data_IF_869422099371
#
_entry.id   IF_869422099371
#
_cell.length_a   1.000
_cell.length_b   1.000
_cell.length_c   1.000
_cell.angle_alpha   90.00
_cell.angle_beta   90.00
_cell.angle_gamma   90.00
#
_symmetry.space_group_name_H-M   'P 1'
#
loop_
_entity.id
_entity.type
_entity.pdbx_description
1 polymer ?
#
# COMPACT_ATOMS: atom_id res chain seq x y z
N UNK A 1 25.64 -11.79 20.02
CA UNK A 1 26.39 -12.80 18.53
C UNK A 1 25.00 -13.49 17.60
N UNK A 2 24.82 -12.88 16.66
CA UNK A 2 23.60 -13.15 15.66
C UNK A 2 24.46 -14.95 14.84
N UNK A 3 23.95 -16.20 15.35
CA UNK A 3 24.59 -17.06 14.66
C UNK A 3 24.80 -17.11 13.07
N UNK A 4 26.20 -17.18 12.54
CA UNK A 4 26.32 -17.07 11.42
C UNK A 4 25.69 -18.62 10.58
N UNK A 5 25.19 -19.78 11.64
CA UNK A 5 24.78 -21.02 10.40
C UNK A 5 22.99 -21.03 10.23
N UNK A 6 22.35 -19.73 10.59
CA UNK A 6 20.79 -19.53 10.18
C UNK A 6 20.89 -19.66 8.82
N UNK A 7 19.64 -20.70 8.30
CA UNK A 7 19.69 -20.76 7.02
C UNK A 7 18.29 -19.61 6.23
N UNK A 8 20.16 -18.96 5.46
CA UNK A 8 19.30 -17.55 4.69
C UNK A 8 17.60 -18.20 4.33
N UNK A 9 17.24 -16.95 4.52
CA UNK A 9 15.53 -17.00 4.31
C UNK A 9 15.33 -16.27 2.82
N UNK A 10 15.78 -16.65 1.57
CA UNK A 10 15.89 -15.29 0.45
C UNK A 10 15.05 -15.94 -0.28
N UNK A 11 14.13 -15.11 -0.92
CA UNK A 11 13.56 -15.31 -2.39
C UNK A 11 14.00 -15.46 -3.30
N UNK A 12 13.93 -16.05 -4.50
CA UNK A 12 14.53 -16.27 -5.61
C UNK A 12 14.27 -15.15 -6.35
N UNK A 13 13.44 -14.60 -6.77
CA UNK A 13 13.32 -12.63 -7.01
C UNK A 13 14.35 -12.22 -6.81
N UNK A 14 14.39 -12.32 -5.15
CA UNK A 14 15.64 -11.12 -4.33
C UNK A 14 17.07 -11.82 -4.19
N UNK A 15 17.49 -12.66 -5.36
CA UNK A 15 19.28 -13.37 -5.32
C UNK A 15 19.82 -12.27 -5.61
N UNK A 16 19.79 -11.88 -6.79
CA UNK A 16 20.53 -10.85 -7.83
C UNK A 16 20.83 -9.67 -6.41
N UNK A 17 19.70 -9.13 -6.01
CA UNK A 17 19.71 -7.60 -5.08
C UNK A 17 20.83 -7.98 -3.83
N UNK A 18 20.19 -9.31 -2.93
CA UNK A 18 21.20 -10.30 -1.88
C UNK A 18 22.50 -9.56 -2.51
N UNK A 19 23.16 -10.58 -3.39
CA UNK A 19 24.38 -10.79 -3.99
C UNK A 19 24.94 -9.58 -4.24
N UNK A 20 24.22 -8.29 -4.80
CA UNK A 20 24.52 -6.90 -5.11
C UNK A 20 25.01 -6.42 -4.01
N UNK A 21 23.94 -6.77 -2.91
CA UNK A 21 24.47 -5.96 -1.33
C UNK A 21 25.94 -6.49 -0.69
N UNK A 22 25.83 -7.78 -0.85
CA UNK A 22 26.72 -8.30 0.20
C UNK A 22 27.91 -8.20 -0.81
N UNK A 23 28.13 -8.00 -2.21
CA UNK A 23 29.40 -7.79 -3.05
C UNK A 23 30.13 -6.53 -2.92
N UNK A 24 29.21 -5.17 -2.66
CA UNK A 24 29.53 -3.89 -2.45
C UNK A 24 29.95 -3.76 -1.19
N UNK A 25 28.85 -4.39 0.05
CA UNK A 25 29.62 -4.20 1.71
C UNK A 25 30.07 -5.79 2.30
N UNK A 26 31.26 -6.37 2.42
CA UNK A 26 31.58 -7.79 2.63
C UNK A 26 31.06 -7.42 4.37
N UNK A 27 31.12 -6.56 5.08
CA UNK A 27 30.71 -6.65 6.32
C UNK A 27 29.11 -6.45 6.81
N UNK A 28 27.67 -6.79 5.10
CA UNK A 28 27.06 -6.96 5.55
C UNK A 28 26.70 -8.35 5.23
N UNK A 29 25.79 -9.22 5.82
CA UNK A 29 24.97 -10.56 5.27
C UNK A 29 23.43 -10.04 5.18
N UNK A 30 22.82 -10.26 4.40
CA UNK A 30 21.55 -10.26 4.45
C UNK A 30 21.13 -11.66 5.36
N UNK A 31 20.30 -11.95 5.90
CA UNK A 31 19.81 -13.02 6.57
C UNK A 31 18.68 -13.18 6.09
N UNK A 32 17.24 -12.38 5.42
CA UNK A 32 16.27 -13.27 5.12
C UNK A 32 15.47 -11.44 3.96
N UNK A 33 15.27 -12.08 2.93
CA UNK A 33 14.92 -11.13 1.91
C UNK A 33 13.68 -11.53 1.06
N UNK A 34 12.39 -10.63 1.61
CA UNK A 34 11.14 -11.09 0.92
C UNK A 34 10.71 -10.18 0.06
N UNK A 35 9.81 -10.62 -0.83
CA UNK A 35 8.93 -9.68 -1.50
C UNK A 35 7.47 -9.47 -1.07
N UNK A 36 6.97 -8.47 -0.88
CA UNK A 36 5.58 -8.55 -0.19
C UNK A 36 4.91 -7.20 -0.99
N UNK A 37 3.72 -6.80 -0.60
CA UNK A 37 2.93 -6.75 -1.22
C UNK A 37 1.95 -5.46 -0.32
N UNK A 38 1.96 -4.12 -0.81
CA UNK A 38 1.16 -3.38 -0.31
C UNK A 38 0.41 -2.50 -0.95
N UNK A 39 -0.72 -1.92 0.10
CA UNK A 39 -2.07 -1.50 -1.18
C UNK A 39 -1.87 -0.06 -1.26
N UNK A 40 -1.74 0.60 -2.63
CA UNK A 40 -2.56 2.44 -2.64
C UNK A 40 -3.63 2.30 -2.61
N UNK A 41 -3.65 3.68 -2.48
CA UNK A 41 -5.49 3.75 -3.08
C UNK A 41 -5.77 5.10 -3.83
N UNK A 42 -6.37 4.27 -4.65
CA UNK A 42 -6.21 5.60 -5.63
C UNK A 42 -7.32 6.13 -6.27
N UNK A 43 -8.23 7.64 -5.89
CA UNK A 43 -9.30 8.30 -5.81
C UNK A 43 -9.65 9.34 -6.90
N UNK A 44 -10.09 9.19 -7.87
CA UNK A 44 -10.69 10.61 -8.99
C UNK A 44 -11.04 11.94 -8.34
N UNK A 45 -10.65 12.43 -8.53
CA UNK A 45 -10.77 13.90 -8.08
C UNK A 45 -10.75 14.94 -9.57
N UNK A 46 -12.00 15.17 -9.39
CA UNK A 46 -12.58 16.44 -10.18
C UNK A 46 -11.87 17.76 -9.44
N UNK A 47 -11.42 18.66 -10.82
CA UNK A 47 -10.53 19.60 -10.05
C UNK A 47 -11.47 20.76 -10.76
N UNK A 48 -12.18 21.96 -10.34
CA UNK A 48 -12.58 23.28 -11.30
C UNK A 48 -11.04 24.16 -11.73
N UNK A 49 -11.23 24.52 -13.21
CA UNK A 49 -10.39 25.50 -13.52
C UNK A 49 -10.48 26.50 -14.36
N UNK A 50 -9.92 27.56 -13.41
CA UNK A 50 -10.11 29.05 -14.19
C UNK A 50 -8.81 29.59 -14.01
N UNK A 51 -8.91 29.76 -15.76
CA UNK A 51 -7.85 30.43 -16.53
C UNK A 51 -8.30 31.70 -17.86
N UNK A 52 -6.96 32.54 -17.82
CA UNK A 52 -7.93 33.04 -19.01
C UNK A 52 -7.55 32.43 -20.49
N UNK A 53 -8.42 33.00 -21.44
CA UNK A 53 -8.31 32.51 -22.65
C UNK A 53 -8.01 33.71 -24.06
N UNK A 54 -7.65 33.70 -24.90
CA UNK A 54 -7.98 35.14 -25.93
C UNK A 54 -9.15 35.51 -26.23
N UNK A 55 -9.42 36.88 -26.14
CA UNK A 55 -10.38 36.94 -26.64
C UNK A 55 -10.51 36.78 -28.04
N UNK A 56 -11.76 36.43 -28.51
CA UNK A 56 -12.13 36.50 -29.88
C UNK A 56 -12.51 37.44 -30.46
N UNK A 57 -12.47 37.33 -32.11
CA UNK A 57 -12.61 38.64 -32.65
C UNK A 57 -13.45 39.45 -32.38
N UNK A 58 -14.86 39.27 -32.24
CA UNK A 58 -16.12 40.04 -31.70
C UNK A 58 -15.84 40.52 -30.77
N UNK A 59 -15.15 40.25 -29.57
CA UNK A 59 -15.02 40.28 -27.83
C UNK A 59 -14.07 41.66 -28.12
N UNK A 60 -13.33 41.48 -28.80
CA UNK A 60 -11.74 42.37 -29.08
C UNK A 60 -12.70 43.69 -30.10
N UNK A 61 -13.35 43.33 -30.68
CA UNK A 61 -14.33 44.58 -31.46
C UNK A 61 -15.09 45.20 -30.40
N UNK A 62 -16.00 44.64 -29.62
CA UNK A 62 -16.73 45.32 -28.55
C UNK A 62 -16.02 46.02 -27.70
N UNK A 63 -14.82 45.89 -27.02
CA UNK A 63 -14.00 45.89 -25.90
C UNK A 63 -12.96 47.55 -26.65
N UNK A 64 -12.50 47.21 -28.06
CA UNK A 64 -11.95 48.30 -28.69
C UNK A 64 -13.07 49.65 -29.13
N UNK A 65 -14.66 49.36 -29.58
CA UNK A 65 -15.71 49.37 -29.70
C UNK A 65 -15.81 50.52 -28.29
N UNK A 66 -15.50 50.10 -27.25
CA UNK A 66 -15.66 51.05 -25.53
C UNK A 66 -14.74 51.81 -25.95
N UNK A 67 -13.50 51.98 -25.94
CA UNK A 67 -12.09 51.98 -25.53
C UNK A 67 -11.59 53.12 -26.83
N UNK A 68 -11.91 52.97 -27.89
CA UNK A 68 -11.52 53.48 -29.20
C UNK A 68 -12.28 54.68 -29.90
N UNK A 69 -13.62 54.71 -29.54
CA UNK A 69 -14.44 55.82 -29.74
C UNK A 69 -14.91 56.58 -29.14
N UNK A 70 -14.85 58.12 -29.28
CA UNK A 70 -15.22 59.06 -28.53
C UNK A 70 -16.33 59.11 -27.51
N UNK A 71 -17.40 58.65 -28.82
CA UNK A 71 -18.45 58.23 -28.12
C UNK A 71 -18.74 56.96 -28.30
N UNK A 72 -18.94 55.90 -27.13
CA UNK A 72 -19.07 54.52 -26.96
C UNK A 72 -20.45 54.18 -27.59
N UNK A 73 -20.17 53.20 -28.16
CA UNK A 73 -21.77 53.11 -29.26
C UNK A 73 -22.59 51.91 -28.49
N UNK A 74 -23.75 51.88 -28.44
CA UNK A 74 -24.36 50.92 -27.66
C UNK A 74 -24.36 49.63 -28.53
N UNK A 75 -24.95 48.59 -28.21
CA UNK A 75 -24.95 47.55 -29.13
C UNK A 75 -25.58 47.44 -30.31
N UNK A 76 -26.40 47.68 -30.65
CA UNK A 76 -27.39 48.07 -31.52
C UNK A 76 -26.64 49.39 -32.93
N UNK A 77 -26.08 50.37 -32.58
CA UNK A 77 -25.10 50.84 -33.31
C UNK A 77 -23.70 50.05 -33.77
N UNK A 78 -23.19 49.43 -32.74
CA UNK A 78 -22.58 48.57 -33.05
C UNK A 78 -22.99 47.12 -34.09
N UNK A 79 -23.91 46.28 -33.84
CA UNK A 79 -24.13 45.39 -34.17
C UNK A 79 -24.93 46.12 -36.14
N UNK A 80 -25.07 47.45 -36.17
CA UNK A 80 -25.20 47.83 -37.67
C UNK A 80 -24.08 48.73 -38.58
N UNK A 81 -23.22 49.21 -37.41
CA UNK A 81 -21.93 49.30 -38.17
C UNK A 81 -20.79 48.12 -38.66
N UNK A 82 -20.94 47.21 -38.09
CA UNK A 82 -20.76 45.68 -38.69
C UNK A 82 -21.41 44.90 -39.32
N UNK A 83 -22.65 45.32 -39.79
CA UNK A 83 -23.29 44.63 -40.05
C UNK A 83 -23.66 42.91 -39.87
N UNK A 84 -24.03 42.90 -38.67
CA UNK A 84 -24.30 41.58 -37.83
C UNK A 84 -25.39 41.93 -37.55
N UNK A 85 -26.20 40.54 -36.84
CA UNK A 85 -27.39 40.03 -36.56
C UNK A 85 -27.18 41.36 -34.97
N UNK A 86 -28.01 42.12 -34.19
CA UNK A 86 -28.04 42.89 -33.26
C UNK A 86 -28.54 41.70 -31.87
N UNK A 87 -29.10 40.93 -31.82
CA UNK A 87 -29.16 39.43 -30.88
C UNK A 87 -27.89 39.31 -30.66
N UNK A 88 -26.82 38.89 -31.69
CA UNK A 88 -25.23 38.03 -31.25
C UNK A 88 -24.61 39.24 -30.86
N UNK A 89 -24.42 40.47 -31.41
CA UNK A 89 -23.34 41.41 -30.42
C UNK A 89 -24.24 41.97 -28.87
N UNK A 90 -25.45 41.98 -29.25
CA UNK A 90 -26.19 42.10 -27.47
C UNK A 90 -25.89 40.94 -26.10
N UNK A 91 -25.72 39.40 -27.12
CA UNK A 91 -25.71 38.09 -25.91
C UNK A 91 -24.36 38.57 -25.66
N UNK A 92 -22.86 38.95 -26.84
CA UNK A 92 -21.77 38.82 -26.68
C UNK A 92 -21.75 39.70 -25.45
N UNK A 93 -21.61 41.23 -25.87
CA UNK A 93 -21.95 41.90 -24.50
C UNK A 93 -22.20 41.77 -22.82
N UNK A 94 -23.55 40.77 -23.00
CA UNK A 94 -23.75 40.43 -22.12
C UNK A 94 -23.35 39.18 -21.56
N UNK A 95 -22.49 38.79 -22.19
CA UNK A 95 -21.34 37.72 -21.80
C UNK A 95 -20.13 38.00 -20.89
N UNK A 96 -19.57 39.49 -21.90
CA UNK A 96 -18.22 40.29 -21.31
C UNK A 96 -19.09 40.95 -19.92
N UNK A 97 -20.34 40.92 -19.50
CA UNK A 97 -20.88 41.87 -18.93
C UNK A 97 -20.97 41.16 -17.26
N UNK A 98 -21.12 39.59 -17.34
CA UNK A 98 -20.84 38.82 -16.95
C UNK A 98 -19.68 38.37 -15.98
N UNK A 99 -18.55 38.37 -16.93
CA UNK A 99 -17.42 38.22 -16.80
C UNK A 99 -16.27 39.43 -15.91
N UNK A 100 -17.45 40.67 -16.33
CA UNK A 100 -16.82 41.93 -15.73
C UNK A 100 -16.33 42.87 -15.89
N UNK A 101 -15.58 42.30 -17.46
CA UNK A 101 -15.14 43.01 -18.48
C UNK A 101 -15.48 44.60 -19.37
N UNK A 102 -16.97 44.41 -19.26
CA UNK A 102 -18.21 45.20 -19.22
C UNK A 102 -18.85 45.97 -18.06
N UNK A 103 -19.01 46.50 -18.12
CA UNK A 103 -20.02 47.41 -17.12
C UNK A 103 -21.26 47.15 -17.80
N UNK A 104 -22.41 46.66 -16.63
CA UNK A 104 -23.89 46.59 -16.66
C UNK A 104 -24.78 47.51 -17.23
N UNK A 105 -24.18 48.16 -18.17
CA UNK A 105 -25.03 49.17 -19.34
C UNK A 105 -24.60 49.85 -20.13
N UNK A 106 -25.32 50.81 -20.79
CA UNK A 106 -25.29 51.36 -21.86
C UNK A 106 -25.22 52.81 -22.26
N UNK A 107 -24.19 53.50 -22.92
CA UNK A 107 -23.26 52.82 -23.90
C UNK A 107 -22.22 51.55 -23.56
N UNK A 108 -21.53 51.45 -24.36
CA UNK A 108 -19.94 50.12 -23.98
C UNK A 108 -19.61 50.32 -23.38
N UNK A 109 -19.19 50.15 -21.96
CA UNK A 109 -18.10 50.59 -20.88
C UNK A 109 -17.46 49.75 -20.78
N UNK A 110 -16.13 49.63 -21.14
CA UNK A 110 -15.10 48.35 -20.43
C UNK A 110 -15.16 49.39 -18.62
N UNK A 111 -14.71 48.19 -18.18
CA UNK A 111 -13.95 48.29 -17.03
C UNK A 111 -12.83 48.11 -16.51
N UNK A 112 -12.02 49.23 -15.43
CA UNK A 112 -10.65 48.48 -14.95
C UNK A 112 -10.16 47.41 -15.22
N UNK A 113 -10.77 46.52 -14.68
CA UNK A 113 -10.29 45.11 -15.11
C UNK A 113 -10.59 45.04 -16.22
N UNK A 114 -11.42 44.84 -17.22
CA UNK A 114 -11.45 44.78 -18.47
C UNK A 114 -10.83 45.64 -19.20
N UNK A 115 -10.08 47.04 -18.82
CA UNK A 115 -9.17 47.53 -19.65
C UNK A 115 -7.45 46.79 -19.24
N UNK A 116 -6.98 45.95 -18.48
CA UNK A 116 -6.28 44.80 -17.74
C UNK A 116 -6.03 43.64 -18.56
N UNK A 117 -7.50 43.43 -18.97
CA UNK A 117 -7.70 42.22 -19.59
C UNK A 117 -7.51 42.18 -21.27
N UNK A 118 -7.80 43.24 -21.79
CA UNK A 118 -7.49 43.77 -23.02
C UNK A 118 -5.84 44.22 -23.52
N UNK A 119 -5.28 44.88 -22.38
CA UNK A 119 -3.83 45.25 -22.89
C UNK A 119 -3.10 43.78 -22.56
N UNK A 120 -3.30 42.43 -22.18
CA UNK A 120 -3.18 41.30 -21.98
C UNK A 120 -3.48 40.39 -22.85
N UNK A 121 -4.62 40.67 -23.14
CA UNK A 121 -4.89 40.44 -24.92
C UNK A 121 -5.97 39.14 -24.51
N UNK A 122 -6.52 38.90 -23.54
CA UNK A 122 -7.55 37.68 -22.65
C UNK A 122 -8.32 38.36 -21.86
N UNK A 123 -9.15 37.07 -21.83
CA UNK A 123 -10.52 37.50 -21.01
C UNK A 123 -10.35 35.49 -20.15
N UNK A 124 -11.40 36.14 -18.78
CA UNK A 124 -11.55 34.90 -18.06
C UNK A 124 -12.28 33.97 -19.05
N UNK A 125 -11.93 32.41 -19.04
CA UNK A 125 -12.99 31.71 -19.87
C UNK A 125 -13.53 31.26 -18.41
N UNK A 126 -15.09 30.50 -18.56
CA UNK A 126 -16.21 30.48 -17.82
C UNK A 126 -15.04 28.73 -17.12
N UNK A 127 -15.24 28.62 -16.04
CA UNK A 127 -14.25 27.65 -15.00
C UNK A 127 -15.11 26.37 -15.28
N UNK A 128 -14.12 25.35 -15.65
CA UNK A 128 -14.50 24.09 -15.91
C UNK A 128 -13.81 23.24 -15.43
N UNK A 129 -14.41 21.69 -15.59
CA UNK A 129 -13.66 21.25 -14.48
C UNK A 129 -13.04 19.97 -15.49
N UNK A 130 -11.92 19.07 -14.45
CA UNK A 130 -11.43 18.02 -15.09
C UNK A 130 -11.08 16.71 -14.08
N UNK A 131 -11.03 15.68 -14.66
CA UNK A 131 -10.66 14.96 -13.59
C UNK A 131 -9.11 14.43 -13.74
N UNK A 132 -8.99 14.08 -12.61
CA UNK A 132 -7.64 13.65 -12.12
C UNK A 132 -7.10 12.22 -11.36
N UNK A 133 -6.06 11.79 -11.08
CA UNK A 133 -6.24 10.72 -10.37
C UNK A 133 -5.02 11.07 -9.44
N UNK A 134 -5.84 11.22 -7.46
CA UNK A 134 -5.05 11.17 -6.46
C UNK A 134 -4.63 9.50 -5.99
N UNK A 135 -3.04 9.79 -5.98
CA UNK A 135 -2.36 8.32 -5.94
C UNK A 135 -1.70 8.67 -4.20
N UNK A 136 -2.41 7.65 -3.54
CA UNK A 136 -2.48 7.57 -1.90
C UNK A 136 -1.61 6.49 -1.43
N UNK A 137 0.22 7.19 -1.36
CA UNK A 137 1.26 5.90 -0.65
C UNK A 137 1.65 6.16 0.43
N UNK A 138 1.05 5.41 1.21
CA UNK A 138 1.10 5.23 2.56
C UNK A 138 2.88 5.06 3.20
N UNK A 139 3.20 4.56 2.07
CA UNK A 139 4.77 4.29 2.98
C UNK A 139 5.67 5.46 3.39
N UNK A 140 5.57 6.55 1.89
CA UNK A 140 5.71 7.49 1.89
C UNK A 140 5.26 8.61 2.67
N UNK A 141 3.66 8.27 3.26
CA UNK A 141 2.87 9.54 3.83
C UNK A 141 3.09 10.49 2.45
N UNK A 142 2.57 10.08 1.39
CA UNK A 142 2.55 10.87 0.11
C UNK A 142 1.21 10.85 -0.33
N UNK A 143 0.88 11.73 -0.74
CA UNK A 143 -0.54 12.21 -2.04
C UNK A 143 -0.06 12.83 -3.29
N UNK A 144 -0.15 11.96 -4.27
CA UNK A 144 0.44 12.48 -5.60
C UNK A 144 -0.58 12.80 -6.35
N UNK A 145 -0.83 13.54 -7.21
CA UNK A 145 -1.54 13.54 -8.56
C UNK A 145 -1.19 13.23 -9.59
N UNK A 146 -2.02 12.77 -10.75
CA UNK A 146 -1.56 12.46 -12.13
C UNK A 146 -2.94 12.34 -12.97
N UNK A 147 -2.53 12.63 -14.51
CA UNK A 147 -3.43 12.34 -15.22
C UNK A 147 -3.51 11.24 -15.88
N UNK A 148 -3.39 10.04 -15.35
CA UNK A 148 -3.73 9.07 -16.01
C UNK A 148 -3.62 8.08 -14.70
N UNK A 149 -4.55 6.69 -14.62
CA UNK A 149 -4.59 5.93 -13.83
C UNK A 149 -3.81 4.96 -14.05
N UNK A 150 -3.26 4.73 -12.76
CA UNK A 150 -2.31 3.38 -12.22
C UNK A 150 -3.11 2.57 -12.66
N UNK A 151 -2.38 1.14 -13.20
CA UNK A 151 -2.74 0.07 -14.37
C UNK A 151 -2.89 -1.13 -12.81
N UNK A 152 -3.89 -1.50 -12.81
CA UNK A 152 -3.65 -3.05 -11.85
C UNK A 152 -2.80 -4.11 -12.26
N UNK A 153 -2.04 -4.32 -11.34
CA UNK A 153 -0.75 -5.00 -11.50
C UNK A 153 -1.16 -6.97 -11.02
N UNK A 154 -2.50 -7.58 -11.43
CA UNK A 154 -2.77 -8.48 -11.07
C UNK A 154 -2.03 -9.71 -11.71
N UNK A 155 -1.08 -9.86 -10.56
CA UNK A 155 -0.18 -11.11 -10.38
C UNK A 155 -0.37 -11.76 -9.33
N UNK A 156 -0.98 -13.18 -9.63
CA UNK A 156 -1.30 -13.85 -8.30
C UNK A 156 -0.19 -14.28 -7.69
N UNK A 157 0.41 -13.37 -6.63
CA UNK A 157 1.30 -13.56 -5.53
C UNK A 157 0.05 -13.90 -4.09
N UNK A 158 0.24 -15.30 -3.64
CA UNK A 158 -0.31 -15.93 -2.90
C UNK A 158 -0.54 -14.99 -1.55
N UNK A 159 -1.09 -14.31 -1.05
CA UNK A 159 -2.28 -12.97 -0.10
C UNK A 159 -1.43 -13.32 1.02
N UNK A 160 -0.23 -14.11 1.46
CA UNK A 160 0.56 -14.24 3.03
C UNK A 160 0.76 -12.86 3.71
N UNK A 161 0.50 -11.90 2.71
CA UNK A 161 1.65 -10.40 3.83
C UNK A 161 0.77 -9.45 3.10
N UNK A 162 -0.45 -9.33 3.78
CA UNK A 162 -1.46 -8.02 4.24
C UNK A 162 -0.98 -7.67 5.78
N UNK A 163 0.39 -7.37 5.06
CA UNK A 163 1.06 -6.95 6.73
C UNK A 163 1.68 -6.06 7.16
N UNK A 164 1.49 -4.67 6.13
CA UNK A 164 1.49 -3.38 6.48
C UNK A 164 0.05 -2.81 6.43
N UNK A 165 -1.02 -3.11 7.25
CA UNK A 165 -1.85 -1.88 7.39
C UNK A 165 -1.51 -0.30 7.84
N UNK A 166 -0.61 0.08 7.10
CA UNK A 166 0.00 1.56 7.29
C UNK A 166 -1.40 2.35 6.85
N UNK A 167 -2.10 2.00 6.30
CA UNK A 167 -3.51 3.02 5.91
C UNK A 167 -3.95 3.85 6.91
N UNK A 168 -3.65 3.45 8.31
CA UNK A 168 -4.04 4.01 8.99
C UNK A 168 -3.83 5.33 9.68
N UNK A 169 -2.89 5.75 9.13
CA UNK A 169 -1.95 7.54 9.06
C UNK A 169 -2.25 8.17 7.96
N UNK A 170 -2.75 8.42 6.28
CA UNK A 170 -3.10 8.99 5.49
C UNK A 170 -4.38 10.14 6.01
N UNK A 171 -4.32 11.15 5.74
CA UNK A 171 -5.47 11.90 5.95
C UNK A 171 -6.00 11.54 4.16
N UNK A 172 -7.26 11.49 4.16
CA UNK A 172 -8.64 11.53 3.10
C UNK A 172 -8.41 13.17 2.63
N UNK A 173 -8.12 12.16 1.06
CA UNK A 173 -8.43 13.69 0.24
C UNK A 173 -9.52 14.26 0.46
N UNK A 174 -11.17 14.13 0.80
CA UNK A 174 -11.56 14.38 0.65
C UNK A 174 -11.97 15.77 2.21
N UNK A 175 -10.96 15.52 2.53
CA UNK A 175 -10.41 16.25 4.23
C UNK A 175 -9.63 17.39 3.77
N UNK A 176 -9.23 17.52 2.78
CA UNK A 176 -7.58 18.61 2.61
C UNK A 176 -8.31 19.54 2.19
N UNK A 177 -7.77 20.88 2.78
CA UNK A 177 -7.97 22.16 2.41
C UNK A 177 -7.57 22.57 0.54
N UNK A 178 -7.92 23.56 -0.07
CA UNK A 178 -7.84 23.44 -1.59
C UNK A 178 -6.41 24.05 -1.79
N UNK A 179 -5.71 24.57 -0.62
CA UNK A 179 -4.76 25.47 -0.89
C UNK A 179 -3.46 24.08 -1.12
N UNK A 180 -4.07 22.78 -0.16
CA UNK A 180 -3.08 21.80 0.27
C UNK A 180 -3.20 21.38 -1.59
N UNK A 181 -3.96 21.01 -1.69
CA UNK A 181 -4.27 20.49 -3.29
C UNK A 181 -3.62 21.28 -4.21
N UNK A 182 -3.82 22.30 -4.51
CA UNK A 182 -3.32 23.62 -5.17
C UNK A 182 -1.76 23.28 -5.00
N UNK A 183 -0.95 23.12 -3.84
CA UNK A 183 0.13 22.96 -3.86
C UNK A 183 1.07 21.50 -3.77
N UNK A 184 -0.12 20.66 -3.74
CA UNK A 184 0.12 19.09 -4.29
C UNK A 184 0.36 18.97 -6.07
N UNK A 185 -0.89 19.85 -6.43
CA UNK A 185 -0.53 19.41 -8.11
C UNK A 185 0.36 20.73 -8.57
N UNK A 186 0.93 21.62 -8.41
CA UNK A 186 1.59 22.42 -8.52
C UNK A 186 3.32 21.67 -8.39
N UNK A 187 3.62 21.07 -7.20
CA UNK A 187 4.65 19.45 -6.95
C UNK A 187 4.31 18.49 -7.79
N UNK A 188 3.12 18.06 -8.46
CA UNK A 188 3.17 17.42 -9.28
C UNK A 188 3.57 18.06 -10.97
N UNK A 189 3.86 17.51 -11.95
CA UNK A 189 3.93 17.62 -12.71
C UNK A 189 3.10 18.44 -13.72
N UNK A 190 1.87 18.59 -13.47
CA UNK A 190 0.65 18.73 -13.88
C UNK A 190 0.13 19.98 -14.15
N UNK A 191 0.28 20.60 -15.36
CA UNK A 191 -0.31 21.79 -15.82
C UNK A 191 -1.38 22.59 -15.68
N UNK A 192 -2.30 21.86 -14.56
CA UNK A 192 -3.64 22.32 -14.03
C UNK A 192 -3.48 23.48 -13.01
N UNK A 193 -2.52 23.89 -12.58
CA UNK A 193 -2.27 25.04 -11.56
C UNK A 193 -0.84 25.93 -11.64
N UNK A 194 -1.37 26.77 -12.43
CA UNK A 194 0.05 27.93 -12.48
C UNK A 194 -0.85 29.39 -12.54
N UNK A 195 -0.22 29.70 -10.89
CA UNK A 195 -0.92 30.95 -10.55
C UNK A 195 -0.38 32.40 -11.58
N UNK A 196 0.70 32.11 -12.04
CA UNK A 196 1.87 33.32 -12.48
C UNK A 196 0.78 33.36 -13.78
N UNK A 197 0.15 32.21 -14.81
CA UNK A 197 -0.27 32.27 -16.15
C UNK A 197 -2.04 32.65 -16.02
N UNK A 198 -2.55 33.13 -14.78
CA UNK A 198 -3.96 32.79 -14.14
C UNK A 198 -4.42 31.80 -13.88
N UNK A 199 -3.98 30.94 -14.64
CA UNK A 199 -4.49 29.42 -14.67
C UNK A 199 -4.71 28.74 -12.96
N UNK A 200 -5.76 28.79 -12.71
CA UNK A 200 -5.93 28.72 -11.20
C UNK A 200 -7.20 27.48 -10.97
N UNK A 201 -6.81 26.46 -9.66
CA UNK A 201 -7.87 25.61 -9.31
C UNK A 201 -8.42 26.46 -8.36
N UNK A 202 -9.83 26.39 -8.41
CA UNK A 202 -10.63 27.41 -7.46
C UNK A 202 -11.53 26.13 -6.89
N UNK A 203 -11.73 25.24 -6.94
CA UNK A 203 -12.55 23.85 -6.42
C UNK A 203 -12.12 22.51 -6.84
N UNK A 204 -12.05 21.57 -6.18
CA UNK A 204 -12.19 20.33 -6.04
C UNK A 204 -13.30 19.59 -5.27
N UNK A 205 -13.34 18.29 -6.02
CA UNK A 205 -14.46 17.30 -5.33
C UNK A 205 -13.79 15.49 -5.57
N UNK A 206 -13.77 14.88 -4.50
CA UNK A 206 -12.94 13.65 -4.88
C UNK A 206 -14.67 12.76 -5.11
N UNK A 207 -14.21 11.72 -6.09
CA UNK A 207 -15.21 10.86 -6.78
C UNK A 207 -15.19 9.79 -6.45
N UNK A 208 -16.73 8.99 -5.65
CA UNK A 208 -17.12 7.91 -4.76
C UNK A 208 -16.54 6.72 -4.79
N UNK A 209 -15.22 6.42 -6.31
CA UNK A 209 -14.55 5.79 -6.19
C UNK A 209 -13.49 5.28 -6.21
N UNK A 210 -12.96 4.89 -4.46
CA UNK A 210 -11.85 4.48 -4.44
C UNK A 210 -11.41 3.40 -4.79
N UNK A 211 -10.48 2.96 -5.45
CA UNK A 211 -9.50 2.16 -6.10
C UNK A 211 -8.32 1.50 -5.00
N UNK A 212 -8.09 0.01 -4.75
CA UNK A 212 -6.64 -0.36 -4.27
C UNK A 212 -5.92 -1.22 -5.46
N UNK A 213 -4.88 -0.49 -5.46
CA UNK A 213 -3.98 -1.24 -6.39
C UNK A 213 -2.82 -1.59 -5.52
N UNK A 214 -2.42 -2.95 -5.29
CA UNK A 214 -1.06 -3.38 -5.31
C UNK A 214 0.43 -2.87 -5.90
N UNK A 215 0.89 -2.80 -4.54
CA UNK A 215 2.47 -2.44 -5.40
C UNK A 215 3.31 -3.43 -4.63
N UNK A 216 4.44 -3.97 -5.08
CA UNK A 216 5.44 -4.71 -4.66
C UNK A 216 6.44 -3.92 -4.06
N UNK A 217 7.21 -4.60 -3.35
CA UNK A 217 7.95 -4.28 -2.14
C UNK A 217 8.83 -5.13 -1.89
N UNK A 218 10.80 -4.89 -1.57
CA UNK A 218 11.25 -6.00 -1.26
C UNK A 218 11.34 -5.71 0.34
N UNK A 219 11.65 -6.41 1.09
CA UNK A 219 12.06 -6.45 3.05
C UNK A 219 12.80 -7.28 2.83
N UNK A 220 13.66 -6.76 3.82
CA UNK A 220 15.29 -7.50 4.14
C UNK A 220 15.73 -7.15 5.13
N UNK A 221 16.28 -7.98 5.86
CA UNK A 221 17.00 -8.31 7.21
C UNK A 221 18.31 -8.19 6.84
N UNK A 222 18.98 -7.46 7.37
CA UNK A 222 20.56 -7.16 7.13
C UNK A 222 21.72 -7.19 8.42
N UNK A 223 22.43 -8.13 8.59
CA UNK A 223 23.25 -7.51 9.70
C UNK A 223 24.82 -7.30 9.46
N UNK A 224 25.11 -6.23 10.30
CA UNK A 224 26.36 -5.79 10.06
C UNK A 224 27.24 -6.58 11.00
N UNK A 225 28.22 -7.47 10.04
CA UNK A 225 28.48 -8.32 10.81
C UNK A 225 29.95 -7.81 11.78
N UNK A 226 30.31 -6.64 11.39
CA UNK A 226 31.48 -5.76 12.48
C UNK A 226 30.56 -5.81 13.47
N UNK A 227 29.82 -4.46 13.64
CA UNK A 227 29.03 -4.03 14.40
C UNK A 227 27.82 -4.87 14.86
N UNK A 228 27.52 -6.22 15.08
CA UNK A 228 26.15 -7.48 15.70
C UNK A 228 24.99 -6.72 15.28
N UNK A 229 25.12 -5.58 14.81
CA UNK A 229 23.51 -4.79 14.65
C UNK A 229 22.47 -5.25 13.13
N UNK A 230 21.21 -5.90 13.61
CA UNK A 230 20.75 -5.93 12.68
C UNK A 230 19.91 -4.32 12.37
N UNK A 231 19.78 -4.40 10.99
CA UNK A 231 18.86 -3.71 10.31
C UNK A 231 18.06 -4.17 9.37
N UNK A 232 16.70 -3.30 9.26
CA UNK A 232 15.59 -3.56 8.39
C UNK A 232 15.50 -3.12 7.19
N UNK A 233 15.67 -3.18 5.91
CA UNK A 233 15.70 -2.50 4.91
C UNK A 233 13.98 -2.54 4.05
N UNK A 234 13.29 -1.90 4.03
CA UNK A 234 11.93 -1.72 2.94
C UNK A 234 13.08 -1.28 1.63
N UNK A 235 12.60 -1.57 0.34
CA UNK A 235 13.05 -1.38 -0.47
C UNK A 235 12.27 -1.40 -1.90
N UNK A 236 11.95 -0.17 -2.36
CA UNK A 236 11.37 -0.18 -3.77
C UNK A 236 12.52 -0.37 -5.00
N UNK A 237 12.64 -1.79 -4.93
CA UNK A 237 13.68 -1.82 -6.61
C UNK A 237 14.97 -1.78 -5.74
N UNK A 238 16.06 -0.94 -6.64
CA UNK A 238 17.16 -0.54 -5.53
C UNK A 238 16.57 0.41 -5.04
N UNK A 239 15.99 1.23 -4.62
CA UNK A 239 15.87 2.47 -3.70
C UNK A 239 15.53 1.76 -1.94
N UNK A 240 16.02 2.60 -1.60
CA UNK A 240 15.90 2.28 0.21
C UNK A 240 14.77 3.26 0.33
N UNK A 241 14.10 2.46 1.79
CA UNK A 241 12.46 3.84 2.22
C UNK A 241 12.96 3.31 3.16
N UNK A 242 13.56 4.76 3.30
CA UNK A 242 14.26 5.42 4.94
C UNK A 242 13.40 5.25 5.85
N UNK A 243 12.31 5.72 5.69
CA UNK A 243 11.41 6.06 6.79
C UNK A 243 10.49 5.26 7.02
N UNK A 244 9.95 4.41 6.07
CA UNK A 244 9.78 2.63 6.26
C UNK A 244 10.13 2.03 7.29
N UNK A 245 11.70 1.87 6.76
CA UNK A 245 12.35 1.06 7.14
C UNK A 245 12.50 1.42 8.92
N UNK A 246 13.08 2.46 8.93
CA UNK A 246 13.36 3.38 10.29
C UNK A 246 12.17 2.54 10.91
N UNK A 247 10.94 2.80 10.70
CA UNK A 247 9.24 2.90 11.53
C UNK A 247 9.14 1.62 12.00
N UNK A 248 9.25 0.47 10.83
CA UNK A 248 9.02 -0.86 11.05
C UNK A 248 10.24 -1.31 12.13
N UNK A 249 11.81 -1.04 12.05
CA UNK A 249 12.58 -1.08 13.07
C UNK A 249 12.30 -0.82 14.51
N UNK A 250 11.50 0.45 14.29
CA UNK A 250 11.39 1.09 15.29
C UNK A 250 9.98 0.63 16.46
N UNK A 251 8.98 -0.23 15.31
CA UNK A 251 7.51 -0.51 15.96
C UNK A 251 8.56 -1.74 15.90
N UNK A 252 8.98 -2.36 15.83
CA UNK A 252 9.20 -3.95 16.42
C UNK A 252 9.85 -3.89 17.84
N UNK A 253 10.82 -3.46 17.43
CA UNK A 253 11.98 -3.17 18.89
C UNK A 253 10.92 -2.78 20.03
N UNK A 254 10.48 -1.33 19.57
CA UNK A 254 9.41 -0.67 20.64
C UNK A 254 7.70 -2.17 21.19
N UNK A 255 7.73 -2.20 20.28
CA UNK A 255 6.79 -3.07 20.88
C UNK A 255 6.78 -4.41 21.49
N UNK A 256 7.99 -5.07 21.16
CA UNK A 256 8.92 -5.90 22.18
C UNK A 256 9.32 -5.58 23.41
N UNK A 257 10.21 -4.12 23.55
CA UNK A 257 10.74 -3.72 24.70
C UNK A 257 9.54 -3.60 25.61
N UNK A 258 8.64 -2.84 24.83
CA UNK A 258 7.67 -2.80 26.04
C UNK A 258 6.54 -3.45 26.72
N UNK A 259 6.84 -4.96 25.69
CA UNK A 259 5.86 -6.28 26.38
C UNK A 259 6.71 -6.73 27.45
N UNK A 260 7.89 -6.87 27.18
CA UNK A 260 8.83 -7.08 28.39
C UNK A 260 8.65 -6.34 29.51
N UNK A 261 8.71 -5.43 29.44
CA UNK A 261 8.39 -4.20 30.39
C UNK A 261 6.78 -4.19 31.09
N UNK A 262 5.91 -4.39 30.46
CA UNK A 262 4.76 -4.67 31.07
C UNK A 262 4.89 -6.24 31.63
N UNK A 263 5.54 -6.93 30.89
CA UNK A 263 5.30 -8.57 31.36
C UNK A 263 3.65 -9.07 30.50
N UNK A 264 3.69 -8.55 29.26
CA UNK A 264 2.28 -8.60 28.72
C UNK A 264 2.69 -9.39 27.19
N UNK A 265 2.54 -10.47 26.77
CA UNK A 265 2.71 -11.42 26.18
C UNK A 265 1.14 -10.90 24.84
N UNK A 266 0.24 -10.45 25.17
CA UNK A 266 -0.51 -9.89 24.07
C UNK A 266 0.15 -8.90 23.25
N UNK A 267 0.85 -7.52 23.91
CA UNK A 267 1.87 -6.75 23.47
C UNK A 267 2.93 -7.13 22.38
N UNK A 268 3.55 -8.63 22.44
CA UNK A 268 4.46 -9.09 21.80
C UNK A 268 4.16 -10.15 20.33
N UNK A 269 2.39 -10.02 20.33
CA UNK A 269 2.33 -10.78 19.20
C UNK A 269 2.43 -10.30 17.85
N UNK A 270 2.74 -8.77 17.88
CA UNK A 270 2.61 -8.27 16.89
C UNK A 270 4.21 -8.24 16.37
N UNK A 271 4.91 -8.01 17.00
CA UNK A 271 6.57 -8.29 17.00
C UNK A 271 6.67 -9.44 16.32
N UNK A 272 6.46 -10.31 17.01
CA UNK A 272 6.34 -11.74 16.42
C UNK A 272 5.82 -12.45 14.95
N UNK A 273 4.73 -11.89 14.56
CA UNK A 273 4.25 -11.81 13.51
C UNK A 273 5.23 -10.43 12.50
N UNK A 274 5.92 -9.65 12.40
CA UNK A 274 6.94 -8.70 12.03
C UNK A 274 8.04 -9.76 11.76
N UNK A 275 8.23 -10.26 12.92
CA UNK A 275 9.65 -11.21 12.60
C UNK A 275 9.50 -12.65 11.64
N UNK A 276 8.29 -12.96 11.83
CA UNK A 276 7.95 -14.51 11.23
C UNK A 276 7.67 -14.11 9.27
N UNK A 277 7.49 -12.46 9.04
CA UNK A 277 7.28 -12.04 7.88
C UNK A 277 8.38 -12.14 6.87
N UNK A 278 9.77 -11.54 8.20
CA UNK A 278 11.12 -11.16 7.86
C UNK A 278 11.96 -12.60 8.04
N UNK A 279 11.17 -13.94 7.93
CA UNK A 279 12.20 -15.00 7.95
C UNK A 279 12.95 -14.98 9.08
N UNK A 280 12.40 -14.34 10.27
CA UNK A 280 13.12 -14.58 11.59
C UNK A 280 12.50 -15.67 12.93
N UNK A 281 11.98 -16.78 12.13
CA UNK A 281 10.72 -17.71 13.03
C UNK A 281 12.08 -18.05 13.98
N UNK A 282 12.92 -18.55 13.78
CA UNK A 282 14.23 -19.16 15.13
C UNK A 282 14.50 -17.86 16.31
N UNK A 283 15.04 -16.90 15.96
CA UNK A 283 14.57 -15.35 16.33
C UNK A 283 13.69 -15.49 17.33
N UNK A 284 12.26 -15.12 17.14
CA UNK A 284 10.68 -15.23 17.40
C UNK A 284 10.90 -16.98 18.38
N UNK A 285 11.17 -17.74 18.21
CA UNK A 285 11.21 -18.47 18.98
C UNK A 285 12.21 -19.09 20.35
N UNK A 286 13.75 -18.67 19.98
CA UNK A 286 14.35 -18.02 21.07
C UNK A 286 13.90 -17.35 21.82
N UNK A 287 13.21 -15.99 21.75
CA UNK A 287 12.46 -15.02 22.62
C UNK A 287 11.80 -15.59 23.29
N UNK A 288 10.64 -16.47 22.58
CA UNK A 288 9.37 -16.98 23.33
C UNK A 288 9.75 -18.00 24.46
N UNK A 289 11.07 -18.45 23.96
CA UNK A 289 11.73 -19.21 25.51
C UNK A 289 12.68 -18.79 26.39
N UNK A 290 13.21 -17.82 26.15
CA UNK A 290 14.41 -16.77 27.06
C UNK A 290 13.14 -15.87 27.84
N UNK A 291 12.04 -15.91 27.84
CA UNK A 291 10.98 -14.78 28.48
C UNK A 291 10.20 -16.08 29.07
N UNK A 292 9.95 -16.98 28.83
CA UNK A 292 9.01 -18.43 29.47
C UNK A 292 7.58 -17.77 28.89
N UNK A 293 7.19 -17.34 27.76
CA UNK A 293 5.85 -16.79 27.27
C UNK A 293 5.20 -18.15 26.83
N UNK A 294 5.65 -19.02 26.39
CA UNK A 294 4.84 -20.50 26.11
C UNK A 294 3.30 -20.43 25.29
N UNK A 295 2.48 -19.19 25.76
CA UNK A 295 1.21 -18.94 25.38
C UNK A 295 1.64 -18.35 23.50
N UNK A 296 2.85 -17.50 23.55
CA UNK A 296 2.69 -17.21 22.34
C UNK A 296 3.49 -18.38 21.38
N UNK A 297 3.54 -19.26 21.57
CA UNK A 297 3.72 -20.91 20.65
C UNK A 297 3.15 -21.07 19.71
N UNK A 298 1.25 -20.28 20.02
CA UNK A 298 0.31 -21.11 18.97
C UNK A 298 0.67 -19.64 18.31
N UNK A 299 0.56 -18.47 18.07
CA UNK A 299 1.00 -17.43 17.23
C UNK A 299 2.21 -17.77 16.61
N UNK A 300 3.65 -17.99 16.78
CA UNK A 300 4.51 -18.55 16.09
C UNK A 300 3.84 -19.29 15.29
N UNK A 301 3.16 -20.82 15.67
CA UNK A 301 3.13 -21.83 14.60
C UNK A 301 2.28 -21.12 13.44
N UNK A 302 1.61 -20.46 13.70
CA UNK A 302 -0.05 -19.81 12.62
C UNK A 302 1.38 -18.56 11.89
N UNK A 303 2.40 -18.10 12.76
CA UNK A 303 3.54 -17.46 11.59
C UNK A 303 3.87 -18.15 10.87
N UNK A 304 4.58 -19.50 10.88
CA UNK A 304 5.14 -19.78 10.47
C UNK A 304 4.82 -21.33 9.26
N UNK A 305 3.13 -21.47 9.69
CA UNK A 305 2.09 -21.95 8.72
C UNK A 305 2.10 -21.12 7.66
N UNK A 306 1.97 -19.38 7.67
CA UNK A 306 1.96 -18.64 6.52
C UNK A 306 3.20 -18.31 5.68
N UNK A 307 3.99 -18.82 6.11
CA UNK A 307 5.51 -18.46 5.63
C UNK A 307 6.05 -19.60 4.57
N UNK A 308 5.03 -20.37 4.00
CA UNK A 308 5.67 -21.23 3.28
C UNK A 308 6.87 -22.16 3.22
N UNK A 309 7.42 -22.01 4.41
CA UNK A 309 8.80 -23.03 4.56
C UNK A 309 8.82 -23.59 5.23
N UNK A 310 8.05 -24.56 5.25
CA UNK A 310 7.72 -25.78 6.12
C UNK A 310 9.09 -26.84 6.00
N UNK A 311 9.36 -26.53 5.52
CA UNK A 311 10.36 -28.06 4.92
C UNK A 311 12.20 -27.66 5.15
N UNK A 312 12.38 -26.44 5.03
CA UNK A 312 13.40 -26.44 4.72
C UNK A 312 14.69 -25.89 6.57
N UNK A 313 13.76 -26.10 7.36
CA UNK A 313 14.46 -25.92 8.62
C UNK A 313 13.65 -26.83 9.63
N UNK A 314 14.16 -28.21 10.03
CA UNK A 314 13.93 -28.98 10.73
C UNK A 314 14.35 -28.22 12.43
N UNK A 315 15.43 -27.71 12.70
CA UNK A 315 15.62 -27.56 13.57
C UNK A 315 15.01 -26.91 14.81
N UNK A 316 14.22 -26.06 14.04
CA UNK A 316 13.32 -24.87 14.57
C UNK A 316 12.32 -25.31 15.09
N UNK A 317 11.52 -26.14 14.31
CA UNK A 317 10.78 -27.15 15.02
C UNK A 317 10.85 -28.01 16.04
N UNK A 318 12.18 -28.80 15.92
CA UNK A 318 12.65 -29.86 16.96
C UNK A 318 12.80 -28.93 18.37
N UNK A 319 12.80 -27.41 18.38
CA UNK A 319 13.49 -26.55 19.46
C UNK A 319 12.21 -26.26 19.68
N UNK A 320 11.00 -26.03 19.24
CA UNK A 320 9.74 -25.56 19.52
C UNK A 320 8.54 -26.85 20.61
N UNK A 321 9.17 -28.16 19.77
CA UNK A 321 8.74 -29.06 20.08
C UNK A 321 9.45 -29.52 21.56
N UNK A 322 10.43 -29.15 21.80
CA UNK A 322 11.08 -29.04 23.42
C UNK A 322 10.61 -28.66 23.96
N UNK A 323 9.89 -27.54 23.87
CA UNK A 323 9.33 -26.19 24.56
C UNK A 323 7.68 -26.95 25.24
N UNK A 324 6.74 -28.22 24.60
CA UNK A 324 6.01 -28.49 25.18
C UNK A 324 5.94 -29.42 26.21
N UNK A 325 7.21 -29.90 26.76
CA UNK A 325 7.70 -30.00 28.05
C UNK A 325 7.12 -29.58 29.38
N UNK A 326 7.08 -28.15 28.97
CA UNK A 326 6.83 -26.88 29.94
C UNK A 326 5.88 -26.54 30.59
N UNK A 327 4.75 -26.96 29.51
CA UNK A 327 3.28 -26.32 29.31
C UNK A 327 2.90 -27.34 30.37
N UNK A 328 1.68 -27.24 31.20
CA UNK A 328 1.19 -27.32 31.94
C UNK A 328 -0.46 -27.54 31.80
N UNK A 329 -0.75 -28.18 30.69
CA UNK A 329 -2.31 -29.08 30.64
C UNK A 329 -3.18 -28.27 30.77
N UNK A 330 -3.20 -26.84 31.52
CA UNK A 330 -4.36 -26.62 32.14
C UNK A 330 -4.56 -24.61 31.42
N UNK A 331 -3.73 -24.67 30.69
CA UNK A 331 -3.47 -23.10 30.13
C UNK A 331 -5.22 -22.91 29.20
N UNK A 332 -5.16 -21.44 28.91
CA UNK A 332 -6.35 -21.23 27.70
C UNK A 332 -5.82 -20.93 26.29
N UNK A 333 -4.73 -21.07 26.61
CA UNK A 333 -4.08 -21.40 25.07
C UNK A 333 -3.97 -22.21 24.19
N UNK A 334 -4.07 -23.61 24.98
CA UNK A 334 -3.70 -25.19 24.69
C UNK A 334 -4.88 -25.75 23.61
N UNK A 335 -6.17 -25.19 23.39
CA UNK A 335 -6.90 -25.26 22.17
C UNK A 335 -6.09 -25.24 20.99
N UNK A 336 -5.37 -23.48 20.81
CA UNK A 336 -4.84 -22.93 19.95
C UNK A 336 -3.80 -23.88 19.01
N UNK A 337 -2.57 -23.67 20.27
CA UNK A 337 -1.47 -24.92 20.11
C UNK A 337 -1.46 -26.12 19.77
N UNK A 338 -2.63 -27.08 20.12
CA UNK A 338 -3.32 -28.33 19.68
C UNK A 338 -3.36 -28.36 17.80
N UNK A 339 -4.50 -27.07 17.89
CA UNK A 339 -4.49 -26.96 16.63
C UNK A 339 -3.38 -26.55 15.46
N UNK A 340 -2.81 -25.61 15.98
CA UNK A 340 -1.11 -24.85 15.57
C UNK A 340 -0.62 -26.49 15.48
N UNK A 341 -0.07 -27.02 15.82
CA UNK A 341 0.66 -27.95 15.55
C UNK A 341 0.57 -29.47 14.91
N UNK A 342 -1.08 -29.75 15.03
CA UNK A 342 -1.64 -30.66 13.71
C UNK A 342 -1.58 -30.14 12.21
N UNK A 343 -1.86 -28.51 12.30
CA UNK A 343 -2.01 -28.48 11.40
C UNK A 343 -0.30 -28.06 10.65
N UNK A 344 0.69 -27.62 11.31
CA UNK A 344 2.31 -27.93 11.14
C UNK A 344 2.84 -28.82 10.69
N UNK A 345 2.46 -30.22 11.50
CA UNK A 345 2.79 -31.46 11.27
C UNK A 345 2.44 -32.23 9.86
N UNK A 346 0.82 -31.64 9.70
CA UNK A 346 0.31 -32.21 8.78
C UNK A 346 0.59 -31.65 7.29
N UNK A 347 1.10 -30.27 7.26
CA UNK A 347 1.41 -29.70 6.25
C UNK A 347 2.72 -30.08 5.80
N UNK A 348 3.88 -30.20 7.26
CA UNK A 348 5.01 -30.53 6.57
C UNK A 348 5.08 -32.11 6.40
N UNK A 349 3.79 -33.45 6.69
CA UNK A 349 3.77 -34.18 5.99
C UNK A 349 2.69 -34.48 4.73
N UNK A 350 2.42 -33.14 4.20
CA UNK A 350 2.13 -33.14 2.82
C UNK A 350 3.21 -33.27 2.13
N UNK A 351 4.31 -32.84 2.30
CA UNK A 351 5.16 -32.11 1.37
C UNK A 351 6.19 -33.55 1.99
N UNK A 352 6.82 -33.70 3.28
CA UNK A 352 7.59 -34.62 3.26
C UNK A 352 7.23 -35.60 4.26
N UNK A 353 6.74 -36.70 3.89
CA UNK A 353 6.10 -37.40 5.61
C UNK A 353 7.23 -37.70 6.46
N UNK A 354 8.45 -38.19 5.74
CA UNK A 354 9.42 -38.92 6.18
C UNK A 354 10.23 -37.80 7.76
N UNK A 355 10.20 -36.53 7.00
CA UNK A 355 10.31 -35.21 8.30
C UNK A 355 9.37 -35.20 8.80
N UNK A 356 8.36 -35.55 8.64
CA UNK A 356 6.59 -35.18 9.72
C UNK A 356 7.06 -36.69 10.86
N UNK A 357 7.32 -37.93 10.20
CA UNK A 357 8.00 -38.69 11.22
C UNK A 357 8.95 -38.48 12.22
N UNK A 358 10.10 -38.05 11.85
CA UNK A 358 11.27 -37.25 12.34
C UNK A 358 11.24 -36.73 13.85
N UNK A 359 9.97 -36.16 13.19
CA UNK A 359 10.27 -34.76 14.85
C UNK A 359 8.96 -35.38 15.18
N UNK A 360 8.56 -36.49 15.04
CA UNK A 360 7.37 -37.33 16.10
C UNK A 360 8.21 -38.25 16.44
N UNK A 361 9.15 -37.92 17.10
CA UNK A 361 10.48 -38.57 18.19
C UNK A 361 9.46 -39.63 19.47
N UNK A 362 9.99 -40.01 20.55
CA UNK A 362 9.24 -41.04 21.46
C UNK A 362 9.10 -39.90 22.27
N UNK A 363 9.79 -38.96 23.24
CA UNK A 363 9.80 -38.23 24.00
C UNK A 363 8.04 -37.13 23.30
N UNK A 364 8.86 -36.67 22.28
CA UNK A 364 7.51 -35.36 21.62
C UNK A 364 6.19 -36.08 21.34
N UNK A 365 6.36 -37.15 21.25
CA UNK A 365 4.87 -38.46 20.89
C UNK A 365 4.56 -37.85 22.59
N UNK A 366 5.01 -38.63 23.36
CA UNK A 366 4.67 -38.88 25.10
C UNK A 366 3.97 -37.37 24.95
N UNK A 367 4.74 -36.34 24.97
CA UNK A 367 3.98 -34.90 24.95
C UNK A 367 2.75 -34.66 23.90
N UNK A 368 2.46 -35.22 22.96
CA UNK A 368 1.65 -34.80 22.19
C UNK A 368 0.19 -35.52 22.61
N UNK A 369 0.55 -37.02 22.97
CA UNK A 369 0.07 -37.82 24.26
C UNK A 369 -0.79 -36.98 25.40
N UNK A 370 0.04 -36.18 26.25
CA UNK A 370 -0.29 -35.84 27.49
C UNK A 370 -0.79 -34.34 27.07
N UNK A 371 -0.01 -33.67 26.12
CA UNK A 371 -1.41 -32.42 25.72
C UNK A 371 -2.46 -32.74 24.86
N UNK A 372 -2.73 -33.40 24.71
CA UNK A 372 -3.98 -34.27 23.73
C UNK A 372 -3.76 -33.54 22.23
N UNK A 373 -3.06 -33.08 21.99
CA UNK A 373 -2.53 -33.08 20.60
C UNK A 373 -2.72 -34.37 19.84
N UNK A 374 -2.37 -35.50 19.95
CA UNK A 374 -3.20 -36.93 19.61
C UNK A 374 -3.68 -37.55 20.25
N UNK A 375 -4.27 -38.59 20.09
CA UNK A 375 -5.33 -39.73 20.90
C UNK A 375 -3.94 -40.93 21.36
N UNK A 376 -4.36 -40.83 22.81
CA UNK A 376 -3.80 -42.25 23.21
C UNK A 376 -3.44 -43.28 22.56
N UNK A 377 -4.63 -43.58 22.04
CA UNK A 377 -4.40 -45.23 20.93
C UNK A 377 -3.87 -45.13 19.85
N UNK A 378 -3.26 -44.00 19.09
CA UNK A 378 -2.85 -43.46 18.13
C UNK A 378 -1.32 -43.60 17.97
N UNK A 379 -0.72 -44.08 16.96
CA UNK A 379 0.71 -44.04 16.27
C UNK A 379 1.27 -42.79 15.80
N UNK A 380 2.47 -42.35 15.61
CA UNK A 380 2.55 -41.29 15.13
C UNK A 380 2.89 -41.22 13.49
N UNK A 381 2.58 -43.11 13.11
CA UNK A 381 2.38 -43.21 11.59
C UNK A 381 0.95 -42.74 10.77
N UNK A 382 0.36 -43.50 12.08
CA UNK A 382 -1.17 -43.62 11.92
C UNK A 382 -1.63 -41.92 11.67
N UNK A 383 -1.22 -41.39 12.61
CA UNK A 383 -1.44 -39.87 12.81
C UNK A 383 -1.30 -38.92 11.57
N UNK A 384 -0.13 -39.03 11.05
CA UNK A 384 0.17 -38.65 9.71
C UNK A 384 -0.11 -38.75 9.35
N UNK A 385 -0.82 -40.36 8.43
CA UNK A 385 -1.58 -40.39 7.45
C UNK A 385 -2.74 -40.10 7.21
N UNK A 386 -3.15 -39.58 8.10
CA UNK A 386 -4.89 -38.83 8.10
C UNK A 386 -4.50 -37.42 6.92
N UNK A 387 -3.23 -36.87 6.61
CA UNK A 387 -2.68 -35.58 5.60
C UNK A 387 -2.81 -35.97 5.04
N UNK A 388 -1.95 -37.57 4.47
CA UNK A 388 -1.81 -37.41 3.01
C UNK A 388 -2.43 -38.24 2.42
N UNK A 389 -4.00 -38.50 2.31
CA UNK A 389 -4.71 -39.33 1.57
C UNK A 389 -4.69 -38.92 0.32
N UNK A 390 -4.69 -39.41 -0.86
CA UNK A 390 -4.63 -38.82 -2.23
C UNK A 390 -6.04 -38.27 -2.54
N UNK A 391 -6.26 -36.86 -3.08
CA UNK A 391 -7.66 -36.79 -3.58
C UNK A 391 -8.12 -37.84 -4.45
N UNK A 392 -8.97 -38.46 -3.70
CA UNK A 392 -9.15 -39.52 -4.99
C UNK A 392 -10.41 -38.44 -6.54
N UNK A 393 -9.67 -38.53 -7.21
CA UNK A 393 -10.22 -38.82 -8.91
C UNK A 393 -11.45 -39.30 -8.92
N UNK A 394 -12.06 -38.07 -9.22
CA UNK A 394 -13.73 -38.39 -9.60
C UNK A 394 -13.27 -39.04 -11.09
N UNK A 395 -13.08 -40.63 -11.25
CA UNK A 395 -13.37 -40.40 -12.54
C UNK A 395 -14.80 -40.80 -12.74
N UNK A 396 -15.09 -39.85 -13.83
CA UNK A 396 -16.05 -39.77 -14.57
C UNK A 396 -16.47 -41.36 -15.45
N UNK A 397 -17.03 -42.20 -14.53
CA UNK A 397 -17.65 -43.48 -15.83
C UNK A 397 -18.73 -42.94 -16.31
N UNK A 398 -18.37 -42.07 -17.46
CA UNK A 398 -19.41 -42.06 -19.01
C UNK A 398 -19.95 -43.51 -19.04
N UNK A 399 -21.13 -44.15 -18.47
CA UNK A 399 -21.79 -45.12 -19.14
C UNK A 399 -22.12 -44.86 -20.56
N UNK A 400 -21.61 -45.28 -21.45
CA UNK A 400 -21.99 -45.30 -22.76
C UNK A 400 -22.66 -47.17 -22.82
N UNK A 401 -23.97 -47.13 -22.74
CA UNK A 401 -24.50 -48.37 -23.22
C UNK A 401 -25.92 -47.88 -23.94
N UNK A 402 -26.34 -47.94 -25.21
CA UNK A 402 -27.60 -48.40 -25.52
C UNK A 402 -28.54 -47.09 -25.96
N UNK A 403 -29.05 -47.07 -27.41
CA UNK A 403 -30.20 -45.97 -26.97
C UNK A 403 -29.31 -45.56 -29.06
#
# INVERSE_FOLDING_TARGET
>A
MFLPSAAKSIDDSLQKLVGEIESQNASLSVLSARQVRYNLRQNIVEITIQEPRPFNVLEEFIIRAGIEFDIPPTGDELASILGLDPIFVRSTIKNLQNLQTLAVKSPITVTAEGRTFYEQGTVLQPPYSVQIYAITEPLEEKIIFQSQSLSETRRDLTDSANFINIDHKITDISALQLEKIQQIIQDSDLEFHIPEKGKIVTAFRVLSSTQTISKEISLLVIVDQIVDKLSIQIRNGKQVLELPSNTLAVIADKLWVNALKTDDSQLAIEPLCIWGVLGMEELALTAIQQNSWLELLAVWLNVVLKSKKLTDDLACFQTALALLNQITGEEDFLEQLRIGWREVIGAIATYNYESALNLLSSEVWAEFIRLEIALEDDLPDKFISQYTKPQSQETKVKRKKRG
#
